data_IF_719327627631
#
_entry.id   IF_719327627631
#
_cell.length_a   1.000
_cell.length_b   1.000
_cell.length_c   1.000
_cell.angle_alpha   90.00
_cell.angle_beta   90.00
_cell.angle_gamma   90.00
#
_symmetry.space_group_name_H-M   'P 1'
#
loop_
_entity.id
_entity.type
_entity.pdbx_description
1 polymer ?
#
# COMPACT_ATOMS: atom_id res chain seq x y z
N UNK A 1 -14.36 -20.75 30.94
CA UNK A 1 -12.94 -21.07 30.80
C UNK A 1 -12.51 -21.15 29.42
N UNK A 2 -13.21 -21.09 28.35
CA UNK A 2 -11.85 -20.67 27.11
C UNK A 2 -11.71 -19.45 26.48
N UNK A 3 -12.48 -18.36 27.39
CA UNK A 3 -11.97 -16.71 27.11
C UNK A 3 -10.81 -16.80 27.85
N UNK A 4 -10.39 -16.77 29.17
CA UNK A 4 -9.23 -16.77 29.83
C UNK A 4 -7.96 -17.69 29.22
N UNK A 5 -8.27 -18.70 28.64
CA UNK A 5 -7.25 -19.52 28.10
C UNK A 5 -6.84 -18.39 26.49
N UNK A 6 -7.65 -17.99 26.05
CA UNK A 6 -7.70 -17.33 24.78
C UNK A 6 -6.91 -16.09 25.36
N UNK A 7 -7.06 -15.52 26.05
CA UNK A 7 -5.80 -14.15 26.49
C UNK A 7 -4.49 -14.71 26.91
N UNK A 8 -4.32 -15.59 27.28
CA UNK A 8 -2.78 -16.21 27.10
C UNK A 8 -2.19 -16.73 26.24
N UNK A 9 -3.02 -16.77 25.29
CA UNK A 9 -2.46 -17.27 23.61
C UNK A 9 -2.44 -15.83 22.78
N UNK A 10 -3.32 -15.18 23.22
CA UNK A 10 -2.69 -13.28 22.74
C UNK A 10 -1.87 -12.83 23.69
N UNK A 11 -0.95 -13.27 24.62
CA UNK A 11 -0.15 -12.18 25.18
C UNK A 11 1.37 -11.73 24.54
N UNK A 12 1.88 -13.35 23.92
CA UNK A 12 2.89 -12.85 23.06
C UNK A 12 2.58 -11.64 22.01
N UNK A 13 1.22 -12.21 21.07
CA UNK A 13 0.84 -11.04 19.93
C UNK A 13 0.64 -10.00 20.68
N UNK A 14 0.34 -9.26 22.42
CA UNK A 14 -0.37 -8.13 22.40
C UNK A 14 1.35 -7.32 22.20
N UNK A 15 2.33 -7.87 23.14
CA UNK A 15 3.82 -7.41 23.26
C UNK A 15 4.48 -7.34 21.70
N UNK A 16 3.80 -7.74 20.47
CA UNK A 16 4.16 -7.21 19.08
C UNK A 16 3.20 -6.76 18.53
N UNK A 17 2.00 -6.54 19.11
CA UNK A 17 0.92 -5.90 18.27
C UNK A 17 0.71 -4.37 18.48
N UNK A 18 0.87 -3.98 20.08
CA UNK A 18 1.35 -2.74 20.26
C UNK A 18 2.26 -2.09 20.02
N UNK A 19 4.07 -2.30 19.60
CA UNK A 19 4.84 -1.44 19.65
C UNK A 19 4.59 -0.99 18.06
N UNK A 20 4.31 -2.07 16.91
CA UNK A 20 3.59 -1.87 15.47
C UNK A 20 2.81 -0.89 15.72
N UNK A 21 1.82 -1.05 16.64
CA UNK A 21 0.86 0.21 16.12
C UNK A 21 1.14 1.82 16.04
N UNK A 22 2.13 1.87 17.51
CA UNK A 22 3.05 3.18 18.06
C UNK A 22 3.94 3.41 16.36
N UNK A 23 4.54 2.57 16.24
CA UNK A 23 5.37 2.57 14.56
C UNK A 23 4.91 3.31 13.97
N UNK A 24 3.85 2.35 13.36
CA UNK A 24 2.49 2.87 11.97
C UNK A 24 2.00 4.83 12.48
N UNK A 25 1.69 5.01 13.65
CA UNK A 25 0.91 6.30 14.24
C UNK A 25 2.60 7.28 14.03
N UNK A 26 3.76 6.97 14.35
CA UNK A 26 4.95 7.68 14.45
C UNK A 26 5.45 7.50 12.97
N UNK A 27 5.29 7.23 12.06
CA UNK A 27 5.57 7.05 10.66
C UNK A 27 4.17 7.87 10.13
N UNK A 28 3.32 7.60 10.34
CA UNK A 28 2.17 8.02 9.49
C UNK A 28 2.10 9.87 9.85
N UNK A 29 2.21 10.30 11.22
CA UNK A 29 2.12 11.69 11.52
C UNK A 29 3.26 12.50 10.88
N UNK A 30 4.13 11.90 10.32
CA UNK A 30 5.20 12.55 9.79
C UNK A 30 5.54 12.94 7.82
N UNK A 31 4.06 12.39 7.41
CA UNK A 31 3.79 12.29 6.32
C UNK A 31 3.70 13.66 5.84
N UNK A 32 2.29 14.33 6.55
CA UNK A 32 1.87 15.80 6.15
C UNK A 32 2.94 16.51 6.18
N UNK A 33 3.79 16.68 7.53
CA UNK A 33 5.11 17.81 7.88
C UNK A 33 6.33 17.85 6.92
N UNK A 34 6.44 16.32 6.48
CA UNK A 34 8.07 16.13 5.42
C UNK A 34 7.44 17.08 4.63
N UNK A 35 6.24 17.34 3.59
CA UNK A 35 6.36 18.21 2.32
C UNK A 35 6.58 19.43 2.76
N UNK A 36 6.07 20.03 3.70
CA UNK A 36 6.23 21.68 4.10
C UNK A 36 7.98 21.28 4.63
N UNK A 37 8.71 20.78 5.20
CA UNK A 37 10.10 20.71 5.94
C UNK A 37 10.54 20.08 3.92
N UNK A 38 10.47 19.20 3.50
CA UNK A 38 11.38 19.37 1.94
C UNK A 38 11.54 20.74 1.37
N UNK A 39 10.13 20.73 1.24
CA UNK A 39 9.77 22.29 1.05
C UNK A 39 10.38 23.31 1.28
N UNK A 40 10.72 23.39 1.85
CA UNK A 40 11.22 24.76 2.83
C UNK A 40 12.72 24.80 2.82
N UNK A 41 13.29 23.60 3.01
CA UNK A 41 14.33 23.01 2.87
C UNK A 41 14.89 23.46 1.42
N UNK A 42 14.64 23.05 0.79
CA UNK A 42 15.32 23.03 -0.50
C UNK A 42 15.01 23.98 -2.23
N UNK A 43 13.83 24.73 -1.97
CA UNK A 43 13.12 25.74 -2.42
C UNK A 43 12.52 26.97 -1.65
N UNK A 44 13.39 27.47 -0.57
CA UNK A 44 13.70 28.69 0.15
C UNK A 44 12.42 29.92 -1.16
N UNK A 45 11.51 30.34 0.13
CA UNK A 45 10.38 31.35 -0.26
C UNK A 45 9.51 31.65 -1.72
N UNK A 46 9.59 30.05 -2.27
CA UNK A 46 8.58 29.28 -3.59
C UNK A 46 7.62 28.30 -2.95
N UNK A 47 6.78 28.73 -3.18
CA UNK A 47 5.24 27.49 -3.61
C UNK A 47 5.76 26.65 -3.78
N UNK A 48 6.05 26.36 -5.38
CA UNK A 48 6.55 25.55 -6.02
C UNK A 48 8.00 25.34 -5.97
N UNK A 49 8.19 23.82 -5.46
CA UNK A 49 9.36 22.92 -5.43
C UNK A 49 9.68 21.85 -6.57
N UNK A 50 9.82 22.26 -8.04
CA UNK A 50 10.45 21.07 -8.75
C UNK A 50 11.43 19.86 -8.67
N UNK A 51 12.02 20.64 -7.58
CA UNK A 51 13.09 19.65 -7.25
C UNK A 51 12.45 18.29 -6.39
N UNK A 52 11.77 19.08 -5.03
CA UNK A 52 11.42 18.24 -4.39
C UNK A 52 10.51 17.14 -4.67
N UNK A 53 9.74 17.22 -5.99
CA UNK A 53 8.90 16.57 -6.66
C UNK A 53 9.64 15.61 -7.12
N UNK A 54 10.81 15.99 -8.21
CA UNK A 54 11.25 14.98 -8.77
C UNK A 54 12.21 14.15 -7.69
N UNK A 55 13.13 14.49 -6.64
CA UNK A 55 13.25 13.83 -6.14
C UNK A 55 12.65 12.55 -5.50
N UNK A 56 11.53 13.23 -4.72
CA UNK A 56 10.73 12.16 -4.30
C UNK A 56 10.30 11.23 -5.24
N UNK A 57 9.56 11.06 -6.40
CA UNK A 57 9.53 10.60 -7.30
C UNK A 57 10.31 9.43 -7.85
N UNK A 58 11.99 10.03 -8.43
CA UNK A 58 12.89 8.68 -8.37
C UNK A 58 13.55 7.81 -7.18
N UNK A 59 13.06 8.85 -5.96
CA UNK A 59 13.26 7.75 -4.34
C UNK A 59 11.91 6.25 -4.38
N UNK A 60 10.64 7.23 -4.53
CA UNK A 60 9.57 5.57 -4.92
C UNK A 60 10.40 5.24 -6.26
N UNK A 61 10.36 5.06 -7.44
CA UNK A 61 11.05 4.22 -8.10
C UNK A 61 11.88 3.24 -8.06
N UNK A 62 13.20 3.81 -7.15
CA UNK A 62 14.56 3.35 -6.70
C UNK A 62 13.79 2.44 -5.39
N UNK A 63 13.24 2.72 -4.42
CA UNK A 63 12.46 1.99 -3.32
C UNK A 63 11.40 0.66 -4.31
N UNK A 64 10.37 1.11 -5.04
CA UNK A 64 10.10 0.18 -5.90
C UNK A 64 10.49 -1.00 -6.29
N UNK A 65 11.92 -0.43 -7.38
CA UNK A 65 12.79 -1.67 -7.91
C UNK A 65 13.22 -2.66 -6.95
N UNK A 66 14.16 -1.48 -5.46
CA UNK A 66 14.49 -2.74 -4.88
C UNK A 66 13.95 -3.55 -3.71
N UNK A 67 13.05 -2.96 -3.52
CA UNK A 67 11.90 -4.18 -2.34
C UNK A 67 11.51 -5.25 -2.72
N UNK A 68 11.12 -5.34 -4.49
CA UNK A 68 10.93 -6.68 -4.88
C UNK A 68 11.91 -7.80 -4.66
N UNK A 69 13.19 -7.35 -4.52
CA UNK A 69 14.10 -8.26 -4.26
C UNK A 69 14.72 -8.43 -2.75
N UNK A 70 14.56 -6.91 -2.05
CA UNK A 70 14.85 -7.05 -0.20
C UNK A 70 14.00 -7.58 0.23
N UNK A 71 12.32 -7.21 -0.22
CA UNK A 71 11.33 -8.59 0.56
C UNK A 71 11.46 -9.85 0.55
N UNK A 72 11.25 -10.63 -0.27
CA UNK A 72 11.49 -12.15 0.07
C UNK A 72 13.13 -12.34 0.52
N UNK A 73 14.31 -12.04 0.63
CA UNK A 73 15.19 -11.87 0.99
C UNK A 73 15.31 -11.91 2.35
N UNK A 74 14.76 -10.59 3.26
CA UNK A 74 14.46 -10.00 4.07
C UNK A 74 13.72 -10.96 4.69
N UNK A 75 12.59 -11.67 4.28
CA UNK A 75 11.84 -13.01 4.52
C UNK A 75 12.93 -14.41 5.13
N UNK A 76 13.63 -14.66 3.77
CA UNK A 76 14.34 -15.67 4.16
C UNK A 76 14.91 -15.52 5.23
N UNK A 77 15.95 -14.44 5.55
CA UNK A 77 16.78 -13.86 6.73
C UNK A 77 16.08 -14.03 7.90
N UNK A 78 14.73 -13.48 8.12
CA UNK A 78 13.49 -13.70 9.18
C UNK A 78 14.05 -15.01 9.40
N UNK A 79 13.26 -16.11 8.71
CA UNK A 79 13.02 -17.17 9.42
C UNK A 79 14.64 -18.15 9.92
N UNK A 80 15.68 -17.69 9.15
CA UNK A 80 17.08 -18.17 9.21
C UNK A 80 17.72 -17.70 10.71
N UNK A 81 17.22 -16.13 10.69
CA UNK A 81 18.49 -15.50 12.04
C UNK A 81 17.07 -15.26 13.57
N UNK A 82 16.12 -15.53 12.86
CA UNK A 82 14.92 -15.12 14.17
C UNK A 82 14.13 -13.95 13.39
N UNK A 83 13.09 -13.57 13.78
CA UNK A 83 12.06 -12.71 13.74
C UNK A 83 12.41 -11.72 14.35
N UNK A 84 11.91 -11.68 15.26
CA UNK A 84 12.53 -10.80 16.63
C UNK A 84 13.69 -9.75 16.07
N UNK A 85 14.98 -10.42 16.13
CA UNK A 85 15.91 -9.21 16.01
C UNK A 85 15.72 -9.26 14.58
N UNK A 86 15.22 -9.54 13.65
CA UNK A 86 14.79 -8.50 12.07
C UNK A 86 13.91 -7.79 12.06
N UNK A 87 12.81 -8.00 12.88
CA UNK A 87 11.97 -6.88 13.59
C UNK A 87 12.42 -5.51 14.15
N UNK A 88 13.61 -5.83 14.94
CA UNK A 88 13.99 -4.93 15.76
C UNK A 88 15.37 -4.19 15.03
N UNK A 89 15.68 -4.96 13.71
CA UNK A 89 16.67 -4.42 13.13
C UNK A 89 16.12 -3.00 12.03
N UNK A 90 14.88 -3.84 11.44
CA UNK A 90 14.43 -3.02 10.81
C UNK A 90 13.27 -1.64 11.35
N UNK A 91 12.86 -1.75 12.32
CA UNK A 91 12.31 -0.52 13.13
C UNK A 91 13.52 0.46 13.51
N UNK A 92 14.60 0.23 14.00
CA UNK A 92 15.68 1.22 14.53
C UNK A 92 16.11 1.32 13.51
N UNK A 93 16.16 0.96 12.13
CA UNK A 93 16.65 1.23 10.52
C UNK A 93 15.68 3.03 10.16
N UNK A 94 14.77 2.48 10.48
CA UNK A 94 13.86 3.71 9.87
C UNK A 94 13.53 4.89 11.00
N UNK A 95 14.81 5.07 12.35
CA UNK A 95 14.73 5.91 13.04
C UNK A 95 15.99 7.41 12.52
N UNK A 96 16.87 6.83 11.76
CA UNK A 96 18.01 7.75 11.19
C UNK A 96 17.71 8.71 10.60
N UNK A 97 16.39 8.19 9.73
CA UNK A 97 16.02 9.46 8.63
C UNK A 97 15.43 10.58 9.25
N UNK A 98 14.39 10.51 10.13
CA UNK A 98 13.72 11.12 11.00
C UNK A 98 14.75 11.62 12.05
N UNK A 99 15.68 11.12 12.37
CA UNK A 99 16.45 11.83 13.54
C UNK A 99 17.35 13.40 12.90
N UNK A 100 17.59 13.07 11.11
CA UNK A 100 18.65 13.44 10.40
C UNK A 100 17.39 15.26 10.53
N UNK A 101 16.58 14.91 9.90
CA UNK A 101 15.82 16.19 10.07
C UNK A 101 15.75 16.84 11.18
N UNK A 102 15.09 15.47 12.34
CA UNK A 102 14.78 16.59 13.45
C UNK A 102 16.11 17.29 14.06
N UNK A 103 17.36 17.09 13.68
CA UNK A 103 18.14 17.82 14.07
C UNK A 103 18.45 19.29 13.52
N UNK A 104 18.32 19.20 12.58
CA UNK A 104 18.19 20.75 11.31
C UNK A 104 18.19 20.27 9.79
N UNK A 105 16.84 20.95 9.37
CA UNK A 105 16.40 20.56 8.18
C UNK A 105 16.82 21.67 7.05
N UNK A 106 18.39 21.14 6.93
CA UNK A 106 19.37 22.10 6.20
C UNK A 106 19.33 21.60 4.69
N UNK A 107 19.18 22.38 3.75
CA UNK A 107 18.96 21.79 2.67
C UNK A 107 20.26 20.65 2.24
N UNK A 108 21.28 20.61 2.92
CA UNK A 108 22.06 19.43 2.38
C UNK A 108 21.87 18.07 3.36
N UNK A 109 21.10 18.47 4.83
CA UNK A 109 20.47 17.37 5.60
C UNK A 109 19.41 16.70 4.97
N UNK A 110 18.97 17.72 3.75
CA UNK A 110 17.49 17.15 3.65
C UNK A 110 18.03 15.97 2.00
N UNK A 111 18.83 16.46 1.25
CA UNK A 111 19.55 15.08 0.93
C UNK A 111 20.00 14.02 1.33
N UNK A 112 20.71 14.08 2.67
CA UNK A 112 21.31 13.07 2.97
C UNK A 112 19.86 12.34 3.56
N UNK A 113 18.68 13.22 3.91
CA UNK A 113 17.69 12.10 4.27
C UNK A 113 17.03 11.68 2.87
N UNK A 114 17.22 12.34 1.78
CA UNK A 114 16.70 11.29 0.72
C UNK A 114 17.19 10.05 0.60
N UNK A 115 19.06 10.25 0.59
CA UNK A 115 19.69 8.90 0.27
C UNK A 115 19.29 7.48 1.47
N UNK A 116 19.26 8.35 2.61
CA UNK A 116 19.61 7.43 4.20
C UNK A 116 17.98 6.48 3.82
N UNK A 117 16.72 7.62 3.60
CA UNK A 117 15.30 7.09 3.45
C UNK A 117 14.74 6.11 2.40
N UNK A 118 15.43 6.35 1.20
CA UNK A 118 15.85 5.39 0.02
C UNK A 118 16.42 4.27 0.53
N UNK A 119 17.37 3.89 1.01
CA UNK A 119 18.44 3.05 1.75
C UNK A 119 17.62 2.18 2.65
N UNK A 120 16.89 2.94 3.85
CA UNK A 120 15.58 2.33 4.65
C UNK A 120 14.83 1.79 4.64
N UNK A 121 14.07 2.40 3.48
CA UNK A 121 13.21 2.34 2.86
C UNK A 121 13.04 0.96 1.98
N UNK A 122 14.10 0.40 1.21
CA UNK A 122 14.50 -0.87 0.65
C UNK A 122 14.32 -1.71 1.54
N UNK A 123 15.00 -1.59 2.93
CA UNK A 123 14.79 -2.64 3.55
C UNK A 123 13.31 -2.79 4.59
N UNK A 124 12.96 -1.52 5.27
CA UNK A 124 11.44 -1.48 6.27
C UNK A 124 10.51 -1.76 5.10
N UNK A 125 10.27 -1.06 4.25
CA UNK A 125 8.91 -0.64 3.87
C UNK A 125 8.53 -2.33 3.30
N UNK A 126 7.14 -2.53 4.31
CA UNK A 126 6.61 -4.08 3.50
C UNK A 126 7.31 -4.99 4.61
N UNK A 127 8.99 -5.24 4.83
CA UNK A 127 9.29 -6.45 5.45
C UNK A 127 8.66 -6.43 7.05
N UNK A 128 8.64 -5.25 7.75
CA UNK A 128 8.23 -4.84 9.24
C UNK A 128 6.63 -5.37 9.12
N UNK A 129 5.88 -5.47 8.18
CA UNK A 129 4.25 -5.69 8.32
C UNK A 129 4.40 -7.27 7.36
N UNK A 130 5.39 -7.94 6.40
CA UNK A 130 6.11 -9.34 6.46
C UNK A 130 6.16 -9.82 7.59
N UNK A 131 7.18 -9.55 8.03
CA UNK A 131 7.62 -10.27 9.23
C UNK A 131 6.78 -10.22 10.49
N UNK A 132 5.92 -9.23 10.53
CA UNK A 132 5.00 -9.69 11.43
C UNK A 132 3.93 -10.32 11.53
N UNK A 133 3.05 -10.49 10.36
CA UNK A 133 2.29 -11.61 9.60
C UNK A 133 3.05 -12.73 10.16
N UNK A 134 4.37 -12.89 9.47
CA UNK A 134 4.57 -13.82 9.71
C UNK A 134 4.97 -14.54 11.54
N UNK A 135 5.51 -13.85 11.76
CA UNK A 135 5.52 -13.98 13.74
C UNK A 135 4.36 -13.95 13.98
N UNK A 136 3.22 -13.96 13.76
CA UNK A 136 1.71 -13.79 14.31
C UNK A 136 1.09 -15.11 13.59
N UNK A 137 1.63 -15.97 12.61
CA UNK A 137 1.69 -17.04 12.07
C UNK A 137 2.19 -18.21 12.51
N UNK A 138 3.28 -18.02 13.52
CA UNK A 138 4.22 -19.03 14.17
C UNK A 138 3.36 -19.74 15.54
N UNK A 139 3.32 -18.35 16.38
CA UNK A 139 2.40 -18.08 17.64
C UNK A 139 1.00 -18.51 17.95
N UNK A 140 0.28 -18.85 16.37
CA UNK A 140 -1.21 -18.45 16.77
C UNK A 140 -1.43 -19.84 15.99
N UNK A 141 -2.45 -20.66 16.43
CA UNK A 141 -3.64 -21.59 15.54
C UNK A 141 -4.05 -21.55 14.31
N UNK A 142 -3.73 -22.64 13.47
CA UNK A 142 -4.37 -22.15 12.09
C UNK A 142 -5.73 -21.56 12.25
N UNK A 143 -6.48 -22.29 13.13
CA UNK A 143 -7.99 -21.42 12.88
C UNK A 143 -8.63 -20.23 13.35
N UNK A 144 -7.05 -19.43 13.86
CA UNK A 144 -7.17 -18.28 14.58
C UNK A 144 -6.64 -17.24 13.80
N UNK A 145 -6.02 -17.76 12.99
CA UNK A 145 -5.01 -17.20 11.78
C UNK A 145 -5.92 -15.84 11.16
N UNK A 146 -6.81 -15.90 10.44
CA UNK A 146 -7.42 -15.39 9.46
C UNK A 146 -7.71 -13.92 10.41
N UNK A 147 -8.62 -14.27 11.38
CA UNK A 147 -8.88 -13.10 12.30
C UNK A 147 -8.27 -12.33 12.79
N UNK A 148 -6.42 -13.05 13.14
CA UNK A 148 -5.58 -12.22 13.99
C UNK A 148 -5.20 -11.12 12.75
N UNK A 149 -4.88 -12.21 11.17
CA UNK A 149 -4.20 -11.36 9.98
C UNK A 149 -5.22 -9.86 9.97
N UNK A 150 -6.67 -10.05 10.31
CA UNK A 150 -7.64 -9.23 9.74
C UNK A 150 -7.58 -8.02 10.74
N UNK A 151 -7.01 -8.39 11.92
CA UNK A 151 -6.75 -7.31 13.50
C UNK A 151 -5.05 -6.92 12.96
N UNK A 152 -4.38 -7.20 13.00
CA UNK A 152 -3.39 -6.35 12.41
C UNK A 152 -3.33 -5.37 11.12
N UNK A 153 -4.11 -6.01 10.41
CA UNK A 153 -4.82 -5.05 8.86
C UNK A 153 -5.43 -4.14 9.44
N UNK A 154 -6.90 -4.03 10.65
CA UNK A 154 -7.54 -3.00 10.86
C UNK A 154 -6.19 -1.92 11.30
N UNK A 155 -5.84 -2.69 12.73
CA UNK A 155 -4.97 -1.66 13.22
C UNK A 155 -4.04 -0.65 12.91
N UNK A 156 -3.25 -1.10 11.45
CA UNK A 156 -2.26 -0.86 10.65
C UNK A 156 -3.25 0.43 10.00
N UNK A 157 -4.57 0.42 9.42
CA UNK A 157 -5.41 1.25 9.08
C UNK A 157 -5.73 1.88 10.06
N UNK A 158 -5.88 2.07 11.61
CA UNK A 158 -6.46 3.13 12.62
C UNK A 158 -5.08 3.55 12.88
N UNK A 159 -3.97 3.33 13.04
CA UNK A 159 -2.82 3.62 13.55
C UNK A 159 -2.44 4.76 12.06
N UNK A 160 -2.78 4.60 10.74
CA UNK A 160 -2.61 5.48 10.29
C UNK A 160 -3.40 6.87 10.20
N UNK A 161 -4.63 6.43 10.29
CA UNK A 161 -5.75 7.69 10.78
C UNK A 161 -5.52 8.18 12.45
N UNK A 162 -5.02 7.74 13.16
CA UNK A 162 -4.53 8.36 14.26
C UNK A 162 -3.54 9.40 14.14
N UNK A 163 -2.61 8.90 13.36
CA UNK A 163 -1.02 9.29 12.97
C UNK A 163 -1.45 10.69 12.13
N UNK A 164 -2.83 10.51 11.45
CA UNK A 164 -2.64 12.05 11.11
C UNK A 164 -3.56 13.17 11.99
N UNK A 165 -4.46 12.64 12.79
CA UNK A 165 -5.07 13.05 14.07
C UNK A 165 -4.22 13.68 14.70
N UNK A 166 -3.06 13.34 14.94
CA UNK A 166 -1.63 13.87 16.01
C UNK A 166 -1.14 14.77 14.76
N UNK A 167 -0.93 14.24 13.54
CA UNK A 167 0.03 15.02 12.78
C UNK A 167 -0.74 17.04 12.77
N UNK A 168 -2.16 16.77 12.65
CA UNK A 168 -3.00 17.82 12.63
C UNK A 168 -2.96 18.65 13.68
N UNK A 169 -2.71 18.17 14.74
CA UNK A 169 -3.37 18.62 16.30
C UNK A 169 -1.67 19.02 16.93
N UNK A 170 -0.71 18.46 16.76
CA UNK A 170 1.05 18.75 16.84
C UNK A 170 1.12 19.84 16.58
N UNK A 171 2.10 20.72 16.81
CA UNK A 171 2.93 21.77 16.36
C UNK A 171 4.33 21.19 15.71
N UNK A 172 4.72 21.93 14.38
CA UNK A 172 5.43 21.21 13.37
C UNK A 172 6.49 21.04 14.26
N UNK A 173 6.97 21.91 15.20
CA UNK A 173 8.53 21.83 15.60
C UNK A 173 8.65 19.90 16.30
N UNK A 174 7.44 19.81 16.87
CA UNK A 174 7.63 18.95 18.16
C UNK A 174 7.30 17.28 17.28
N UNK A 175 6.86 17.47 15.91
CA UNK A 175 6.32 16.33 15.28
C UNK A 175 7.31 15.40 15.17
N UNK A 176 9.04 15.77 14.71
CA UNK A 176 10.09 14.91 14.25
C UNK A 176 10.46 14.76 15.49
N UNK A 177 10.55 15.50 16.74
CA UNK A 177 10.77 14.76 18.03
C UNK A 177 10.23 13.79 18.81
N UNK A 178 8.23 13.92 18.48
CA UNK A 178 7.85 12.80 19.29
C UNK A 178 7.71 11.57 18.04
N UNK A 179 7.83 11.42 17.16
CA UNK A 179 8.10 10.48 15.83
C UNK A 179 9.20 9.88 16.43
N UNK A 180 10.42 10.37 16.51
CA UNK A 180 11.57 9.38 17.08
C UNK A 180 11.57 8.75 18.44
N UNK A 181 11.16 9.92 19.24
CA UNK A 181 10.87 9.10 20.54
C UNK A 181 9.70 7.83 20.77
N UNK A 182 8.41 7.56 20.07
CA UNK A 182 7.74 6.79 19.03
C UNK A 182 8.45 5.89 18.88
N UNK A 183 9.24 6.10 18.13
CA UNK A 183 9.72 4.94 16.81
C UNK A 183 10.97 4.31 17.93
N UNK A 184 11.74 5.31 18.44
CA UNK A 184 12.51 4.52 19.42
C UNK A 184 12.15 3.66 20.15
N UNK A 185 10.87 4.25 21.12
CA UNK A 185 10.27 3.27 22.13
C UNK A 185 9.78 1.82 21.65
N UNK A 186 9.60 1.88 20.39
CA UNK A 186 8.93 1.00 19.73
C UNK A 186 10.62 -0.64 19.73
N UNK A 187 11.34 -0.67 19.55
CA UNK A 187 12.56 -1.44 19.34
C UNK A 187 12.98 -1.93 20.58
N UNK A 188 12.66 -0.63 21.91
CA UNK A 188 12.96 -0.90 23.18
C UNK A 188 12.17 -1.89 23.97
N UNK A 189 11.21 -1.96 23.71
CA UNK A 189 9.85 -2.40 24.41
C UNK A 189 9.94 -3.76 23.69
N UNK A 190 9.59 -3.92 22.27
CA UNK A 190 10.05 -5.43 21.69
C UNK A 190 11.50 -6.21 22.18
N UNK A 191 12.36 -5.62 22.59
CA UNK A 191 13.60 -5.88 22.91
C UNK A 191 13.03 -6.46 24.52
N UNK A 192 13.05 -6.19 24.96
CA UNK A 192 12.43 -6.29 26.74
C UNK A 192 11.31 -7.44 25.96
N UNK A 193 9.65 -7.36 25.83
CA UNK A 193 8.62 -7.79 26.11
C UNK A 193 8.81 -8.88 25.30
N UNK A 194 9.25 -8.70 23.53
CA UNK A 194 8.62 -9.67 22.72
C UNK A 194 9.44 -10.88 22.95
N UNK A 195 9.14 -12.41 22.84
CA UNK A 195 9.49 -13.06 22.91
C UNK A 195 9.81 -13.70 21.33
N UNK A 196 11.31 -14.38 21.18
CA UNK A 196 11.79 -15.37 19.93
C UNK A 196 10.59 -16.39 19.36
N UNK A 197 10.37 -16.57 18.04
CA UNK A 197 9.73 -17.60 18.41
C UNK A 197 10.86 -18.76 17.44
N UNK A 198 11.88 -18.18 16.16
CA UNK A 198 12.58 -19.29 15.63
C UNK A 198 13.46 -19.66 16.87
N UNK A 199 13.42 -21.41 17.18
CA UNK A 199 14.60 -21.79 17.60
C UNK A 199 16.04 -21.75 16.78
N UNK A 200 16.96 -21.07 17.45
CA UNK A 200 18.18 -21.13 16.84
C UNK A 200 18.61 -22.58 16.84
N UNK A 201 18.71 -23.39 15.92
CA UNK A 201 19.08 -24.21 15.85
C UNK A 201 20.54 -24.18 15.35
N UNK A 202 21.56 -24.31 15.91
CA UNK A 202 22.61 -24.77 15.65
C UNK A 202 23.38 -24.79 14.31
N UNK A 203 24.32 -24.13 13.48
CA UNK A 203 24.59 -24.01 12.15
C UNK A 203 25.07 -25.64 11.92
N UNK A 204 24.12 -26.62 11.51
CA UNK A 204 24.89 -27.90 10.81
C UNK A 204 25.55 -27.48 9.41
N UNK A 205 26.90 -27.34 9.84
CA UNK A 205 27.88 -27.17 8.49
C UNK A 205 27.92 -28.50 7.59
N UNK A 206 26.85 -28.66 6.74
CA UNK A 206 26.87 -29.64 5.78
C UNK A 206 26.24 -28.88 4.78
N UNK A 207 26.56 -28.82 3.60
CA UNK A 207 26.84 -28.35 2.45
C UNK A 207 25.20 -27.40 1.44
N UNK A 208 25.04 -27.42 0.05
CA UNK A 208 26.63 -27.03 -0.64
C UNK A 208 26.62 -25.30 -0.64
N UNK A 209 27.49 -24.78 -1.69
CA UNK A 209 27.69 -23.49 -2.48
C UNK A 209 26.45 -22.63 -2.29
N UNK A 210 26.36 -21.47 -1.30
CA UNK A 210 25.44 -20.58 -1.95
C UNK A 210 24.96 -19.83 -3.07
N UNK A 211 25.53 -19.99 -3.88
CA UNK A 211 25.03 -19.80 -5.43
C UNK A 211 24.53 -20.68 -6.00
N UNK A 212 24.69 -22.57 -6.05
CA UNK A 212 23.64 -23.09 -6.57
C UNK A 212 22.21 -23.29 -5.67
N UNK A 213 21.97 -22.95 -4.40
CA UNK A 213 21.01 -22.51 -3.75
C UNK A 213 20.38 -21.87 -4.51
N UNK A 214 21.15 -20.39 -4.69
CA UNK A 214 20.50 -19.06 -4.97
C UNK A 214 19.39 -19.42 -6.56
N UNK A 215 20.51 -20.24 -7.13
CA UNK A 215 20.28 -20.05 -8.95
C UNK A 215 18.60 -21.22 -8.63
N UNK A 216 19.31 -22.07 -8.24
CA UNK A 216 17.71 -23.13 -8.17
C UNK A 216 16.65 -22.44 -7.44
N UNK A 217 16.49 -21.44 -6.50
CA UNK A 217 15.78 -21.24 -6.08
C UNK A 217 14.93 -19.75 -7.36
N UNK A 218 15.98 -19.06 -7.92
CA UNK A 218 15.73 -18.00 -8.46
C UNK A 218 14.60 -18.81 -9.54
N UNK A 219 15.12 -19.71 -10.38
CA UNK A 219 14.65 -20.70 -11.17
C UNK A 219 13.57 -21.55 -10.91
N UNK A 220 13.42 -22.13 -9.73
CA UNK A 220 11.80 -22.40 -9.57
C UNK A 220 11.00 -21.32 -9.06
N UNK A 221 11.51 -20.11 -8.45
CA UNK A 221 10.31 -18.68 -8.60
C UNK A 221 10.03 -18.20 -10.37
N UNK A 222 10.53 -18.48 -11.50
CA UNK A 222 10.58 -17.91 -12.56
C UNK A 222 9.60 -19.02 -13.00
N UNK A 223 9.69 -20.47 -12.93
CA UNK A 223 8.90 -21.12 -13.70
C UNK A 223 6.96 -21.21 -12.55
N UNK A 224 7.61 -20.92 -11.63
CA UNK A 224 6.02 -20.21 -10.32
C UNK A 224 5.53 -19.61 -11.29
N UNK A 225 6.11 -18.40 -11.37
CA UNK A 225 5.87 -17.31 -11.97
C UNK A 225 4.96 -17.20 -13.33
N UNK A 226 6.04 -18.26 -14.51
CA UNK A 226 5.55 -18.41 -15.68
C UNK A 226 3.93 -19.36 -16.03
N UNK A 227 4.01 -19.74 -14.49
CA UNK A 227 2.68 -20.80 -14.69
C UNK A 227 1.71 -19.99 -14.25
N UNK A 228 1.78 -18.89 -13.47
CA UNK A 228 0.63 -18.05 -12.43
C UNK A 228 0.79 -17.51 -13.84
N UNK A 229 1.26 -16.81 -14.46
CA UNK A 229 1.03 -15.91 -15.73
C UNK A 229 -0.05 -16.71 -16.68
N UNK A 230 0.50 -17.86 -16.67
CA UNK A 230 -0.21 -18.75 -18.02
C UNK A 230 -2.23 -18.72 -17.37
N UNK A 231 -2.01 -18.96 -16.47
CA UNK A 231 -2.91 -19.03 -15.63
C UNK A 231 -3.92 -17.86 -15.71
N UNK A 232 -3.47 -16.44 -15.22
CA UNK A 232 -4.03 -15.11 -15.53
C UNK A 232 -4.51 -14.94 -16.88
N UNK A 233 -3.47 -14.89 -17.83
CA UNK A 233 -3.94 -14.68 -19.26
C UNK A 233 -4.93 -15.82 -19.34
N UNK A 234 -5.30 -17.22 -19.17
CA UNK A 234 -5.74 -18.33 -19.77
C UNK A 234 -7.63 -17.46 -19.41
N UNK A 235 -7.33 -17.02 -18.58
CA UNK A 235 -8.91 -16.99 -17.76
C UNK A 235 -8.96 -14.97 -18.23
N UNK A 236 -10.14 -14.84 -19.37
CA UNK A 236 -10.30 -13.59 -19.35
C UNK A 236 -11.09 -13.09 -18.59
N UNK A 237 -11.62 -13.12 -17.08
CA UNK A 237 -11.95 -12.64 -16.18
C UNK A 237 -10.48 -12.30 -15.54
N UNK A 238 -9.52 -13.01 -15.24
CA UNK A 238 -7.96 -12.99 -14.30
C UNK A 238 -7.34 -11.77 -15.04
N UNK A 239 -7.50 -12.21 -16.54
CA UNK A 239 -6.92 -11.36 -17.61
C UNK A 239 -7.43 -9.93 -17.32
N UNK A 240 -8.57 -9.88 -17.34
CA UNK A 240 -8.96 -8.38 -17.16
C UNK A 240 -8.92 -7.63 -15.97
N UNK A 241 -8.90 -8.43 -14.60
CA UNK A 241 -8.80 -7.80 -13.52
C UNK A 241 -7.03 -7.17 -13.31
N UNK A 242 -6.19 -8.37 -14.08
CA UNK A 242 -4.69 -7.92 -14.54
C UNK A 242 -4.43 -6.60 -14.69
N UNK A 243 -5.48 -6.38 -15.65
CA UNK A 243 -5.78 -4.94 -16.62
C UNK A 243 -5.99 -3.82 -15.26
N UNK A 244 -6.89 -4.47 -15.11
CA UNK A 244 -7.59 -3.25 -13.96
C UNK A 244 -6.89 -3.03 -12.87
N UNK A 245 -6.04 -3.73 -12.58
CA UNK A 245 -5.21 -3.61 -11.30
C UNK A 245 -3.63 -3.18 -11.55
N UNK A 246 -3.71 -3.00 -12.92
CA UNK A 246 -2.17 -2.55 -13.50
C UNK A 246 -2.70 -1.15 -13.70
N UNK A 247 -3.71 -0.63 -14.65
CA UNK A 247 -4.14 0.65 -14.78
C UNK A 247 -4.19 1.68 -13.56
N UNK A 248 -5.13 1.22 -12.59
CA UNK A 248 -5.69 1.42 -11.34
C UNK A 248 -4.65 1.82 -10.27
N UNK A 249 -3.62 0.56 -10.28
CA UNK A 249 -2.76 1.22 -9.40
C UNK A 249 -1.79 2.24 -9.77
N UNK A 250 -1.04 2.06 -10.79
CA UNK A 250 -0.19 3.12 -12.31
C UNK A 250 -0.78 4.53 -11.94
N UNK A 251 -2.14 4.52 -11.94
CA UNK A 251 -3.15 5.91 -11.69
C UNK A 251 -2.78 6.53 -10.35
N UNK A 252 -3.27 5.57 -9.13
CA UNK A 252 -3.70 5.33 -8.21
C UNK A 252 -1.78 6.00 -6.99
N UNK A 253 -0.89 5.04 -7.47
CA UNK A 253 0.32 5.18 -6.85
C UNK A 253 0.67 6.67 -7.54
N UNK A 254 0.67 7.32 -8.98
CA UNK A 254 0.81 8.55 -9.32
C UNK A 254 0.62 9.65 -8.60
N UNK A 255 -0.90 9.72 -8.31
CA UNK A 255 -1.56 10.86 -7.74
C UNK A 255 -1.03 10.81 -5.96
N UNK A 256 -1.05 9.45 -5.65
CA UNK A 256 -0.14 9.26 -3.73
C UNK A 256 0.94 9.50 -3.95
N UNK A 257 2.03 9.77 -5.20
CA UNK A 257 3.23 10.59 -5.13
C UNK A 257 3.11 11.83 -5.25
N UNK A 258 2.29 12.26 -5.56
CA UNK A 258 2.65 14.39 -6.22
C UNK A 258 1.41 14.66 -5.16
N UNK A 259 0.36 14.05 -5.17
CA UNK A 259 -0.59 14.78 -4.54
C UNK A 259 -0.65 15.88 -3.71
N UNK A 260 0.45 15.86 -2.24
CA UNK A 260 0.42 16.77 -1.63
C UNK A 260 1.32 17.93 -2.22
N UNK A 261 2.50 17.72 -3.15
CA UNK A 261 3.20 18.67 -3.48
C UNK A 261 2.46 19.73 -4.56
N UNK A 262 1.30 18.71 -4.98
CA UNK A 262 0.61 19.30 -6.34
C UNK A 262 -0.31 20.71 -5.32
N UNK A 263 -1.21 19.86 -4.20
CA UNK A 263 -2.03 20.64 -3.28
C UNK A 263 -0.77 21.76 -2.62
N UNK A 264 -0.05 21.76 -2.05
CA UNK A 264 0.80 23.17 -1.60
C UNK A 264 1.29 24.06 -2.49
N UNK A 265 1.64 23.45 -3.67
CA UNK A 265 1.95 24.29 -4.91
C UNK A 265 0.98 25.14 -6.05
N UNK A 266 -0.34 24.51 -5.80
CA UNK A 266 -1.73 25.11 -6.34
C UNK A 266 -2.29 25.75 -5.09
N UNK A 267 -2.74 25.16 -4.49
CA UNK A 267 -3.43 25.82 -2.98
C UNK A 267 -2.85 26.39 -1.47
N UNK A 268 -1.32 26.68 -1.79
CA UNK A 268 -0.89 26.85 -0.59
C UNK A 268 -0.53 26.13 0.78
N UNK A 269 -1.76 24.77 0.53
CA UNK A 269 -1.60 23.58 1.74
C UNK A 269 -0.33 23.74 2.94
N UNK A 270 -0.96 23.77 3.72
CA UNK A 270 0.21 23.61 5.20
C UNK A 270 -0.17 21.86 5.14
N UNK A 271 0.96 21.37 6.57
CA UNK A 271 0.62 20.27 7.11
C UNK A 271 -0.67 20.02 7.87
N UNK A 272 -1.46 20.59 8.42
CA UNK A 272 -2.72 21.00 8.57
C UNK A 272 -4.05 20.98 7.84
N UNK A 273 -3.96 21.03 6.76
CA UNK A 273 -4.72 20.81 5.83
C UNK A 273 -4.09 19.32 4.83
N UNK A 274 -3.16 18.99 4.85
CA UNK A 274 -2.99 17.86 4.42
C UNK A 274 -3.31 16.69 5.10
N UNK A 275 -3.28 16.66 6.32
CA UNK A 275 -3.80 16.11 7.60
C UNK A 275 -5.04 15.56 7.38
N UNK A 276 -5.91 16.99 7.52
CA UNK A 276 -7.45 16.68 7.19
C UNK A 276 -7.95 15.80 6.34
N UNK A 277 -6.85 15.84 4.99
CA UNK A 277 -7.29 15.20 3.68
C UNK A 277 -7.43 14.07 3.90
N UNK A 278 -6.05 13.53 4.67
CA UNK A 278 -5.58 11.95 4.47
C UNK A 278 -6.50 11.64 5.98
N UNK A 279 -6.63 11.87 6.66
CA UNK A 279 -7.75 12.23 7.79
C UNK A 279 -9.36 11.70 7.12
N UNK A 280 -9.79 12.41 5.89
CA UNK A 280 -10.97 12.15 5.93
C UNK A 280 -11.02 10.95 4.99
N UNK A 281 -10.46 10.90 4.25
CA UNK A 281 -10.00 9.54 3.41
C UNK A 281 -9.66 8.38 4.15
N UNK A 282 -8.75 8.37 5.45
CA UNK A 282 -8.66 7.68 5.99
C UNK A 282 -9.64 6.50 6.78
N UNK A 283 -10.84 7.83 7.38
CA UNK A 283 -12.09 7.75 8.26
C UNK A 283 -12.61 7.04 7.14
N UNK A 284 -12.99 7.65 6.10
CA UNK A 284 -13.97 7.20 5.13
C UNK A 284 -13.59 5.59 4.47
N UNK A 285 -12.33 5.33 4.72
CA UNK A 285 -11.99 4.02 3.88
C UNK A 285 -12.41 3.20 5.32
N UNK A 286 -12.29 3.22 6.57
CA UNK A 286 -12.68 2.66 7.92
C UNK A 286 -14.16 2.24 7.78
N UNK A 287 -14.82 3.60 7.49
CA UNK A 287 -16.32 3.35 7.36
C UNK A 287 -16.81 2.30 6.39
N UNK A 288 -16.47 2.54 4.80
CA UNK A 288 -16.82 2.16 3.53
C UNK A 288 -16.44 0.25 3.88
N UNK A 289 -15.28 -0.21 4.42
CA UNK A 289 -14.71 -1.07 4.71
C UNK A 289 -15.64 -1.90 5.31
N UNK A 290 -15.84 -1.48 6.54
CA UNK A 290 -17.25 -1.84 7.83
C UNK A 290 -18.06 -1.57 7.74
N UNK A 291 -18.80 -0.96 7.02
CA UNK A 291 -20.50 -0.80 6.90
C UNK A 291 -20.68 -0.41 5.48
N UNK A 292 -20.30 0.09 4.21
CA UNK A 292 -20.33 0.43 2.99
C UNK A 292 -20.25 -1.29 2.46
N UNK A 293 -19.35 -1.79 2.45
CA UNK A 293 -19.03 -3.06 1.94
C UNK A 293 -20.20 -4.31 1.96
N UNK A 294 -19.77 -4.26 3.45
CA UNK A 294 -21.11 -5.30 3.70
C UNK A 294 -22.04 -5.27 3.52
N UNK A 295 -22.77 -4.42 3.21
CA UNK A 295 -24.32 -3.71 2.90
C UNK A 295 -24.38 -4.19 1.60
N UNK A 296 -23.39 -3.62 0.69
CA UNK A 296 -23.70 -2.97 -0.72
C UNK A 296 -23.50 -4.58 -1.60
N UNK A 297 -22.65 -5.32 -0.99
CA UNK A 297 -22.28 -6.56 -1.79
C UNK A 297 -23.34 -7.63 -2.23
N UNK A 298 -24.09 -7.84 -0.80
CA UNK A 298 -24.90 -9.34 -1.49
C UNK A 298 -26.30 -7.89 -2.14
N UNK A 299 -26.33 -7.57 -2.71
CA UNK A 299 -27.17 -6.11 -3.26
C UNK A 299 -26.93 -6.16 -4.60
N UNK A 300 -25.71 -5.96 -4.85
CA UNK A 300 -24.95 -5.53 -6.26
C UNK A 300 -23.88 -6.12 -6.86
N UNK A 301 -23.44 -7.23 -5.90
CA UNK A 301 -22.17 -8.20 -6.54
C UNK A 301 -20.81 -7.12 -6.69
N UNK A 302 -19.64 -8.09 -6.24
CA UNK A 302 -18.47 -7.56 -6.75
C UNK A 302 -17.94 -6.54 -7.67
N UNK A 303 -18.82 -6.99 -8.98
CA UNK A 303 -18.72 -6.30 -9.92
C UNK A 303 -18.85 -5.39 -10.41
N UNK A 304 -19.96 -4.65 -9.39
CA UNK A 304 -20.73 -3.67 -10.03
C UNK A 304 -19.96 -2.17 -8.56
N UNK A 305 -19.77 -2.91 -7.48
CA UNK A 305 -18.91 -2.07 -6.59
C UNK A 305 -17.54 -1.88 -7.23
N UNK A 306 -16.99 -2.86 -7.94
CA UNK A 306 -15.04 -2.54 -8.63
C UNK A 306 -15.88 -1.51 -9.43
N UNK A 307 -16.49 -0.98 -10.32
CA UNK A 307 -17.23 -0.48 -11.03
C UNK A 307 -17.65 0.86 -10.88
N UNK A 308 -18.41 0.97 -9.48
CA UNK A 308 -19.01 1.89 -8.74
C UNK A 308 -17.54 2.95 -7.97
N UNK A 309 -16.37 1.83 -7.73
CA UNK A 309 -15.40 2.33 -6.59
C UNK A 309 -14.18 3.32 -7.83
N UNK A 310 -14.35 2.43 -9.21
CA UNK A 310 -13.30 3.11 -10.13
C UNK A 310 -13.95 4.32 -10.87
N UNK A 311 -15.79 4.58 -11.17
CA UNK A 311 -16.02 5.18 -11.23
C UNK A 311 -16.01 7.07 -10.43
N UNK A 312 -15.92 6.60 -8.88
CA UNK A 312 -15.72 6.98 -7.95
C UNK A 312 -13.56 7.40 -7.96
N UNK A 313 -13.09 6.83 -7.83
CA UNK A 313 -11.47 7.32 -8.55
C UNK A 313 -11.47 8.16 -9.51
N UNK A 314 -11.63 7.95 -10.62
CA UNK A 314 -12.11 8.92 -12.19
C UNK A 314 -12.26 10.03 -11.50
N UNK A 315 -13.53 10.13 -10.40
CA UNK A 315 -14.03 11.78 -10.24
C UNK A 315 -13.14 12.09 -9.12
N UNK A 316 -12.67 11.42 -8.23
CA UNK A 316 -11.71 11.99 -7.41
C UNK A 316 -10.01 12.54 -8.37
N UNK A 317 -9.46 11.51 -9.35
CA UNK A 317 -8.24 12.01 -10.07
C UNK A 317 -8.71 13.42 -10.97
N UNK A 318 -10.21 13.39 -11.02
CA UNK A 318 -10.54 14.55 -12.28
C UNK A 318 -10.51 15.69 -11.11
N UNK A 319 -11.54 16.06 -10.02
CA UNK A 319 -11.84 17.00 -9.29
C UNK A 319 -10.48 17.35 -8.61
N UNK A 320 -8.99 16.54 -8.23
CA UNK A 320 -7.94 16.88 -7.93
C UNK A 320 -7.43 17.56 -8.71
N UNK A 321 -7.32 17.36 -10.44
CA UNK A 321 -6.69 17.96 -11.14
C UNK A 321 -7.04 18.62 -11.91
N UNK A 322 -8.30 19.48 -11.74
CA UNK A 322 -9.34 20.23 -12.48
C UNK A 322 -9.44 21.11 -11.05
N UNK A 323 -9.15 21.14 -10.07
CA UNK A 323 -9.71 21.86 -8.84
C UNK A 323 -9.66 23.53 -8.93
N UNK A 324 -9.97 24.15 -8.90
CA UNK A 324 -10.68 25.76 -9.30
C UNK A 324 -10.61 26.60 -7.79
N UNK A 325 -10.45 25.65 -6.68
CA UNK A 325 -10.88 26.50 -5.23
C UNK A 325 -10.56 25.33 -4.67
N UNK A 326 -9.90 25.97 -2.82
CA UNK A 326 -9.26 25.58 -2.16
C UNK A 326 -10.46 24.02 -1.49
N UNK A 327 -11.31 24.19 -1.73
CA UNK A 327 -12.51 23.04 -1.00
C UNK A 327 -12.52 22.41 -1.89
N UNK A 328 -12.46 21.89 -2.78
CA UNK A 328 -12.28 21.14 -4.06
C UNK A 328 -11.76 19.76 -3.84
N UNK A 329 -10.46 20.15 -3.63
CA UNK A 329 -9.45 19.28 -2.73
C UNK A 329 -10.23 18.18 -1.49
N UNK A 330 -10.44 19.07 -0.68
CA UNK A 330 -11.98 18.25 0.02
C UNK A 330 -12.85 17.37 -0.53
N UNK A 331 -13.91 17.95 -1.38
CA UNK A 331 -14.92 17.14 -2.15
C UNK A 331 -14.47 15.86 -2.78
N UNK A 332 -13.03 16.22 -3.31
CA UNK A 332 -12.36 14.73 -3.78
C UNK A 332 -11.83 13.96 -3.16
N UNK A 333 -11.35 14.34 -1.72
CA UNK A 333 -11.41 13.44 -0.83
C UNK A 333 -12.66 12.69 -0.48
N UNK A 334 -13.96 13.14 -0.75
CA UNK A 334 -14.95 12.54 0.12
C UNK A 334 -15.08 11.30 -0.99
N UNK A 335 -14.91 11.18 -1.99
CA UNK A 335 -14.65 10.02 -3.20
C UNK A 335 -14.01 9.03 -2.23
N UNK A 336 -12.93 9.13 -1.27
CA UNK A 336 -12.55 8.03 -0.64
C UNK A 336 -13.05 7.71 -0.12
N UNK A 337 -14.17 7.54 0.44
CA UNK A 337 -15.12 6.27 0.86
C UNK A 337 -14.99 5.17 -0.18
N UNK A 338 -15.49 5.80 -1.44
CA UNK A 338 -15.76 4.75 -2.30
C UNK A 338 -15.04 4.44 -2.99
N UNK A 339 -14.20 5.19 -3.63
CA UNK A 339 -12.81 4.35 -4.19
C UNK A 339 -12.03 3.38 -3.79
N UNK A 340 -11.98 3.51 -2.48
CA UNK A 340 -11.20 2.15 -1.50
C UNK A 340 -11.77 1.21 -1.74
N UNK A 341 -12.58 1.04 -1.97
CA UNK A 341 -13.24 -0.75 -2.77
C UNK A 341 -12.98 -1.25 -3.58
N UNK A 342 -11.77 -0.42 -4.43
CA UNK A 342 -11.69 -1.44 -5.59
C UNK A 342 -10.80 -2.43 -5.10
N UNK A 343 -9.96 -2.34 -4.09
CA UNK A 343 -9.03 -3.25 -3.85
C UNK A 343 -9.60 -4.91 -3.05
N UNK A 344 -10.73 -4.60 -2.50
CA UNK A 344 -11.63 -5.16 -1.69
C UNK A 344 -12.70 -6.28 -2.69
N UNK A 345 -12.87 -5.72 -3.57
CA UNK A 345 -13.67 -5.86 -4.86
C UNK A 345 -12.77 -6.81 -5.64
N UNK A 346 -11.39 -6.44 -5.58
CA UNK A 346 -10.64 -6.86 -7.09
C UNK A 346 -10.21 -8.22 -6.64
N UNK A 347 -10.57 -7.97 -5.07
CA UNK A 347 -9.88 -9.70 -4.45
C UNK A 347 -10.61 -10.80 -4.27
N UNK A 348 -11.87 -10.02 -3.79
CA UNK A 348 -13.37 -10.84 -4.05
C UNK A 348 -13.39 -11.55 -5.53
N UNK A 349 -13.12 -10.52 -6.56
CA UNK A 349 -13.53 -11.57 -7.76
C UNK A 349 -12.48 -12.33 -8.09
N UNK A 350 -11.06 -11.99 -7.76
CA UNK A 350 -9.69 -12.62 -8.46
C UNK A 350 -10.14 -14.43 -7.43
N UNK A 351 -11.15 -14.33 -6.14
CA UNK A 351 -11.30 -15.64 -5.54
C UNK A 351 -12.33 -16.54 -6.02
N UNK A 352 -13.19 -15.73 -6.79
CA UNK A 352 -14.02 -16.02 -7.28
C UNK A 352 -14.00 -16.98 -8.75
N UNK A 353 -12.82 -16.42 -9.55
CA UNK A 353 -12.23 -16.73 -10.37
C UNK A 353 -11.46 -17.52 -10.88
N UNK A 354 -10.52 -17.96 -9.40
CA UNK A 354 -9.65 -19.06 -9.63
C UNK A 354 -9.96 -20.24 -8.72
N UNK A 355 -9.54 -21.50 -8.71
CA UNK A 355 -9.31 -22.59 -7.85
C UNK A 355 -8.80 -22.59 -6.73
N UNK A 356 -9.35 -22.47 -5.11
CA UNK A 356 -8.52 -22.78 -4.02
C UNK A 356 -6.92 -22.97 -4.52
N UNK A 357 -7.14 -23.93 -5.28
CA UNK A 357 -5.07 -24.75 -5.20
C UNK A 357 -4.32 -23.07 -6.09
N UNK A 358 -5.09 -22.69 -6.70
CA UNK A 358 -4.33 -21.82 -7.88
C UNK A 358 -4.22 -20.24 -7.36
N UNK A 359 -5.75 -19.78 -6.66
CA UNK A 359 -5.94 -18.60 -5.63
C UNK A 359 -4.80 -17.71 -4.85
N UNK A 360 -3.95 -18.44 -4.50
CA UNK A 360 -2.61 -17.87 -4.67
C UNK A 360 -1.77 -17.69 -5.49
N UNK A 361 -1.49 -18.49 -5.97
CA UNK A 361 -0.70 -18.13 -7.51
C UNK A 361 -0.92 -17.04 -8.88
N UNK A 362 -2.77 -16.84 -8.60
CA UNK A 362 -3.65 -15.73 -9.31
C UNK A 362 -3.08 -14.25 -8.65
N UNK A 363 -3.33 -14.54 -7.46
CA UNK A 363 -3.05 -12.81 -6.65
C UNK A 363 -1.53 -12.84 -6.33
N UNK A 364 -0.77 -13.51 -6.29
CA UNK A 364 0.67 -13.44 -6.25
C UNK A 364 1.27 -12.68 -7.65
N UNK A 365 0.58 -13.37 -8.86
CA UNK A 365 0.94 -12.53 -10.14
C UNK A 365 0.40 -11.21 -9.81
N UNK A 366 -1.10 -11.09 -9.82
CA UNK A 366 -1.56 -9.86 -10.21
C UNK A 366 -0.59 -8.77 -9.10
N UNK A 367 -0.55 -8.85 -8.29
CA UNK A 367 0.94 -7.80 -7.06
C UNK A 367 1.73 -7.63 -7.29
N UNK A 368 2.62 -8.72 -8.16
CA UNK A 368 3.23 -8.06 -9.08
C UNK A 368 2.88 -7.05 -10.27
N UNK A 369 1.78 -7.52 -11.03
CA UNK A 369 1.58 -6.62 -12.28
C UNK A 369 1.46 -5.47 -11.26
N UNK A 370 0.52 -4.80 -10.05
CA UNK A 370 0.51 -3.56 -9.69
C UNK A 370 1.82 -3.70 -8.80
N UNK A 371 2.56 -4.39 -9.10
CA UNK A 371 4.31 -3.66 -8.18
C UNK A 371 4.69 -2.75 -9.56
N UNK A 372 4.36 -3.44 -11.29
CA UNK A 372 4.97 -2.84 -12.31
C UNK A 372 4.62 -1.43 -12.59
N UNK A 373 3.18 -1.75 -12.26
CA UNK A 373 2.51 -0.18 -12.32
C UNK A 373 2.69 0.74 -11.48
N UNK A 374 3.26 0.48 -10.21
CA UNK A 374 3.31 1.38 -8.90
C UNK A 374 4.99 2.02 -8.94
N UNK A 375 6.19 1.43 -10.19
CA UNK A 375 7.15 1.64 -10.70
C UNK A 375 7.21 2.57 -11.56
N UNK A 376 6.20 2.18 -12.50
CA UNK A 376 6.43 2.82 -13.91
C UNK A 376 5.51 4.52 -13.24
N UNK A 377 4.60 4.29 -12.30
CA UNK A 377 3.59 5.75 -12.30
C UNK A 377 4.55 7.16 -11.45
N UNK A 378 5.86 7.21 -10.71
CA UNK A 378 6.44 8.31 -10.76
C UNK A 378 7.10 8.29 -11.53
N UNK A 379 7.53 7.46 -12.29
CA UNK A 379 8.49 7.82 -13.62
C UNK A 379 8.10 9.13 -14.54
N UNK A 380 6.75 8.75 -14.52
CA UNK A 380 5.59 9.43 -15.46
C UNK A 380 4.89 10.69 -14.68
N UNK A 381 4.51 10.32 -13.76
CA UNK A 381 3.78 11.46 -13.00
C UNK A 381 4.51 12.67 -12.40
N UNK A 382 5.94 12.39 -11.90
CA UNK A 382 6.63 13.31 -11.07
C UNK A 382 7.19 14.27 -11.79
N UNK A 383 8.00 13.42 -13.26
CA UNK A 383 8.41 14.95 -14.26
C UNK A 383 7.19 16.17 -14.66
N UNK A 384 5.95 15.07 -14.83
CA UNK A 384 4.69 15.99 -15.71
C UNK A 384 4.30 16.76 -14.76
N UNK A 385 4.45 16.09 -13.35
CA UNK A 385 3.71 17.37 -12.27
C UNK A 385 4.59 18.40 -12.20
N UNK A 386 6.29 18.19 -12.24
CA UNK A 386 6.98 19.36 -11.88
C UNK A 386 7.06 20.28 -13.07
N UNK A 387 6.91 19.55 -14.24
CA UNK A 387 6.63 20.62 -15.41
C UNK A 387 5.29 21.33 -15.66
N UNK A 388 4.49 20.98 -15.38
CA UNK A 388 3.03 21.52 -15.09
C UNK A 388 3.07 22.83 -13.99
N UNK A 389 3.93 22.76 -13.23
CA UNK A 389 4.08 23.58 -11.90
C UNK A 389 5.38 24.75 -11.87
N UNK A 390 6.34 24.08 -13.13
CA UNK A 390 7.10 25.05 -13.63
C UNK A 390 6.52 26.26 -14.46
N UNK A 391 7.08 27.85 -14.99
CA UNK A 391 7.04 28.47 -15.40
C UNK A 391 6.54 28.15 -17.29
N UNK A 392 7.29 26.99 -17.04
CA UNK A 392 7.52 26.23 -18.65
C UNK A 392 6.55 25.44 -19.06
N UNK A 393 5.37 25.56 -18.21
CA UNK A 393 3.83 24.74 -18.52
C UNK A 393 3.13 25.16 -19.69
N UNK A 394 3.15 24.29 -20.49
CA UNK A 394 2.75 24.78 -22.18
C UNK A 394 1.46 25.03 -22.23
N UNK A 395 0.37 24.95 -21.19
CA UNK A 395 -0.55 25.47 -20.92
C UNK A 395 -1.23 25.47 -19.14
N UNK A 396 -1.76 26.13 -18.78
CA UNK A 396 -1.99 26.69 -17.98
C UNK A 396 -3.20 25.03 -16.83
N UNK A 397 -2.46 24.77 -16.71
CA UNK A 397 -3.08 23.18 -16.03
C UNK A 397 -2.29 22.53 -14.68
N UNK A 398 -2.04 23.35 -13.37
CA UNK A 398 -0.99 22.82 -12.70
C UNK A 398 -1.53 21.24 -12.56
N UNK A 399 -2.62 21.07 -12.09
CA UNK A 399 -2.90 19.49 -11.74
C UNK A 399 -2.91 18.45 -13.19
N UNK A 400 -2.32 18.65 -14.35
CA UNK A 400 -2.35 18.30 -15.82
C UNK A 400 -2.29 16.86 -15.63
N UNK A 401 -0.64 16.45 -14.76
CA UNK A 401 -0.99 14.93 -14.29
C UNK A 401 -1.73 13.90 -13.19
N UNK A 402 -2.25 14.55 -12.74
CA UNK A 402 -3.65 14.08 -11.75
C UNK A 402 -4.57 13.76 -13.25
N UNK A 403 -4.70 14.57 -13.97
CA UNK A 403 -5.65 14.29 -14.77
C UNK A 403 -5.04 13.09 -15.74
N UNK A 404 -3.57 13.10 -16.51
CA UNK A 404 -3.41 11.72 -17.23
C UNK A 404 -3.50 10.23 -16.21
N UNK A 405 -3.22 10.70 -14.72
CA UNK A 405 -3.50 9.53 -13.63
C UNK A 405 -4.96 9.23 -14.07
N UNK A 406 -6.03 10.01 -13.68
CA UNK A 406 -7.58 9.74 -14.26
C UNK A 406 -8.13 8.58 -15.25
N UNK A 407 -6.93 9.24 -16.85
CA UNK A 407 -7.25 8.48 -17.89
C UNK A 407 -6.58 6.62 -17.81
N UNK A 408 -5.74 6.50 -16.82
CA UNK A 408 -5.51 5.34 -16.50
C UNK A 408 -6.10 4.20 -15.63
N UNK A 409 -6.89 5.08 -15.00
CA UNK A 409 -8.52 4.83 -13.61
C UNK A 409 -9.98 5.08 -15.01
N UNK A 410 -10.03 5.54 -16.04
CA UNK A 410 -10.92 5.42 -17.01
C UNK A 410 -10.82 4.04 -17.52
N UNK A 411 -9.29 3.75 -18.07
CA UNK A 411 -8.96 2.53 -18.77
C UNK A 411 -9.13 1.47 -18.11
N UNK A 412 -8.70 1.43 -16.53
CA UNK A 412 -9.09 0.11 -15.57
C UNK A 412 -10.72 0.46 -15.35
N UNK A 413 -11.55 1.25 -15.53
CA UNK A 413 -13.06 1.50 -15.59
C UNK A 413 -13.10 0.57 -16.56
N UNK A 414 -13.30 0.60 -17.88
CA UNK A 414 -13.38 0.14 -19.34
C UNK A 414 -13.02 -1.64 -18.79
N UNK A 415 -12.13 -1.89 -18.83
CA UNK A 415 -11.52 -3.29 -18.42
C UNK A 415 -12.41 -3.72 -17.10
N UNK A 416 -12.47 -3.26 -16.26
CA UNK A 416 -14.06 -3.76 -15.20
C UNK A 416 -14.96 -3.81 -15.84
N UNK A 417 -15.96 -3.07 -16.91
CA UNK A 417 -16.88 -3.47 -17.43
C UNK A 417 -16.65 -4.50 -18.47
N UNK A 418 -15.44 -5.08 -19.13
CA UNK A 418 -15.66 -6.14 -20.10
C UNK A 418 -15.72 -7.03 -18.97
N UNK A 419 -15.76 -7.73 -17.58
CA UNK A 419 -15.42 -8.51 -17.11
C UNK A 419 -17.42 -9.37 -17.07
N UNK A 420 -17.08 -11.08 -17.42
CA UNK A 420 -18.22 -10.82 -17.83
C UNK A 420 -19.21 -11.50 -16.36
N UNK A 421 -20.24 -11.11 -16.33
CA UNK A 421 -20.81 -10.99 -14.80
C UNK A 421 -21.66 -12.89 -15.01
N UNK A 422 -21.31 -13.10 -13.77
CA UNK A 422 -21.70 -14.81 -13.26
C UNK A 422 -23.24 -14.94 -13.59
N UNK A 423 -23.88 -13.85 -13.82
CA UNK A 423 -25.59 -13.77 -14.17
C UNK A 423 -25.73 -14.67 -16.00
N UNK A 424 -24.95 -14.31 -16.21
CA UNK A 424 -24.98 -15.25 -17.61
C UNK A 424 -24.60 -16.71 -17.75
N UNK A 425 -23.95 -17.26 -16.93
CA UNK A 425 -23.56 -18.59 -16.36
C UNK A 425 -24.62 -19.22 -15.74
N UNK A 426 -25.44 -18.49 -15.21
CA UNK A 426 -26.78 -19.42 -14.07
C UNK A 426 -27.59 -19.38 -15.83
N UNK A 427 -28.03 -18.13 -16.73
CA UNK A 427 -28.92 -18.36 -17.61
C UNK A 427 -28.48 -19.35 -18.69
N UNK A 428 -26.94 -19.62 -19.09
CA UNK A 428 -27.00 -20.73 -20.07
C UNK A 428 -27.31 -21.96 -19.28
N UNK A 429 -26.70 -22.04 -17.84
CA UNK A 429 -27.19 -23.25 -17.52
C UNK A 429 -28.61 -23.77 -17.47
N UNK A 430 -29.24 -22.97 -17.30
CA UNK A 430 -30.96 -22.86 -17.60
C UNK A 430 -31.43 -23.08 -18.62
N UNK A 431 -31.01 -22.71 -20.12
CA UNK A 431 -31.25 -22.93 -20.81
C UNK A 431 -30.73 -24.12 -21.42
N UNK A 432 -29.82 -24.83 -21.02
CA UNK A 432 -29.25 -26.49 -21.51
C UNK A 432 -29.72 -27.40 -20.82
N UNK A 433 -30.58 -27.03 -19.51
CA UNK A 433 -31.35 -28.39 -18.50
C UNK A 433 -32.96 -28.12 -19.98
N UNK A 434 -33.31 -26.88 -20.19
CA UNK A 434 -34.61 -26.89 -20.87
C UNK A 434 -34.48 -27.78 -22.40
N UNK A 435 -33.37 -27.79 -22.74
CA UNK A 435 -33.64 -29.53 -24.32
C UNK A 435 -34.74 -30.32 -23.90
N UNK A 436 -35.60 -30.41 -24.27
CA UNK A 436 -36.95 -31.53 -24.05
C UNK A 436 -35.82 -32.89 -25.14
N UNK A 437 -35.52 -33.79 -24.08
CA UNK A 437 -36.16 -35.23 -24.68
C UNK A 437 -37.18 -35.63 -25.36
N UNK A 438 -37.82 -35.52 -26.54
CA UNK A 438 -38.46 -35.70 -27.38
C UNK A 438 -38.27 -36.36 -28.86
N UNK A 439 -38.36 -37.78 -28.50
CA UNK A 439 -38.33 -38.59 -29.63
C UNK A 439 -37.72 -39.69 -30.35
N UNK A 440 -37.43 -40.85 -29.33
CA UNK A 440 -37.66 -42.18 -30.09
C UNK A 440 -39.00 -42.88 -29.68
N UNK A 441 -39.92 -42.82 -30.35
CA UNK A 441 -40.79 -43.91 -31.09
C UNK A 441 -41.09 -43.88 -32.20
#
# INVERSE_FOLDING_TARGET
MAWKNGFRELRPLLHLLFPLCIHWIAEEMTVSVLVDVTTRALCPGNSTCSQVIYINGIQQTIVGVFKMVALPLLGQLADEHGRKPLLLFTMTVCIFPFALLAWNPSKELVYAYYVLRTITNILTRGSIFCIAVAYTADVVSESKRAALFSWITGLFSASHVLGNVLARFLPEKYIFMIAIALLSLCPIYMQLFLSETVEQFPISNKDPSCLTKTLNVVHKRYESMRDAATLVISSPTLRSIALVSFFYEMGMSGISGVLLYYLKAAFGFDKNQFSEILMLVGIGSIISQMLVLPLLNPLVGEKVILCISLLASVAYALFYGLAWAAWVPYLSASFGVIYVLVKPSTFAIISKASSSTNQGKAQGFIAGVQSIGSLLSPLAMSPLTSLFLSSDAPFNCKGFSIICASLCMVISFYFACMIKSDNCLIKDSENEIEAPLLNED
#
